data_IF_111388061952
#
_entry.id   IF_111388061952
#
_cell.length_a   1.000
_cell.length_b   1.000
_cell.length_c   1.000
_cell.angle_alpha   90.00
_cell.angle_beta   90.00
_cell.angle_gamma   90.00
#
_symmetry.space_group_name_H-M   'P 1'
#
loop_
_entity.id
_entity.type
_entity.pdbx_description
1 polymer ?
#
# COMPACT_ATOMS: atom_id res chain seq x y z
N UNK A 1 15.69 21.97 10.14
CA UNK A 1 16.55 22.99 10.26
C UNK A 1 16.48 24.11 8.74
N UNK A 2 15.47 23.72 7.87
CA UNK A 2 14.89 24.36 6.85
C UNK A 2 13.50 24.25 6.65
N UNK A 3 12.53 24.33 7.64
CA UNK A 3 11.30 24.63 7.38
C UNK A 3 10.48 25.88 6.90
N UNK A 4 11.28 26.65 7.74
CA UNK A 4 10.86 28.13 7.13
C UNK A 4 11.23 28.52 5.91
N UNK A 5 12.58 28.02 5.62
CA UNK A 5 12.44 27.95 4.22
C UNK A 5 11.59 27.25 3.48
N UNK A 6 11.43 26.30 3.78
CA UNK A 6 10.46 25.90 3.03
C UNK A 6 8.93 26.55 3.05
N UNK A 7 8.86 26.71 3.93
CA UNK A 7 7.34 27.48 4.36
C UNK A 7 7.08 28.66 3.48
N UNK A 8 8.36 29.35 3.44
CA UNK A 8 7.88 30.48 2.40
C UNK A 8 8.21 30.06 1.53
N UNK A 9 9.09 29.28 0.59
CA UNK A 9 8.99 29.50 -0.43
C UNK A 9 7.81 28.12 -1.13
N UNK A 10 7.14 27.50 -0.58
CA UNK A 10 5.88 27.11 -1.49
C UNK A 10 4.67 27.41 -0.69
N UNK A 11 5.04 28.55 0.39
CA UNK A 11 3.50 29.16 0.96
C UNK A 11 2.64 28.29 1.63
N UNK A 12 3.54 27.12 2.46
CA UNK A 12 2.96 26.48 3.42
C UNK A 12 2.04 26.51 4.47
N UNK A 13 0.80 26.95 4.13
CA UNK A 13 -0.08 27.35 5.06
C UNK A 13 -0.15 26.01 6.41
N UNK A 14 0.08 27.01 7.65
CA UNK A 14 -0.12 25.92 8.96
C UNK A 14 1.12 25.08 8.73
N UNK A 15 2.27 25.65 8.59
CA UNK A 15 3.52 25.32 8.95
C UNK A 15 3.85 23.61 8.44
N UNK A 16 5.06 23.57 8.07
CA UNK A 16 5.88 22.22 7.53
C UNK A 16 6.08 21.23 9.03
N UNK A 17 5.47 20.14 8.70
CA UNK A 17 5.40 18.65 9.54
C UNK A 17 6.82 17.93 9.55
N UNK A 18 7.75 17.64 10.23
CA UNK A 18 8.88 16.78 9.93
C UNK A 18 8.69 15.46 9.18
N UNK A 19 7.96 14.72 9.75
CA UNK A 19 7.32 13.50 10.01
C UNK A 19 5.98 13.54 10.22
N UNK A 20 5.39 12.03 9.03
CA UNK A 20 3.95 12.20 10.09
C UNK A 20 3.47 10.92 9.35
N UNK A 21 2.47 10.02 10.48
CA UNK A 21 2.11 8.62 10.06
C UNK A 21 0.57 8.88 10.90
N UNK A 22 0.13 7.49 10.38
CA UNK A 22 -0.96 6.70 10.74
C UNK A 22 -0.82 5.72 12.01
N UNK A 23 -0.86 5.52 13.09
CA UNK A 23 -0.24 4.11 13.87
C UNK A 23 -1.27 3.23 13.63
N UNK A 24 -0.82 1.87 13.61
CA UNK A 24 -1.70 0.98 13.36
C UNK A 24 -2.88 0.89 11.51
N UNK A 25 -1.99 1.62 11.07
CA UNK A 25 -2.80 1.59 10.07
C UNK A 25 -2.18 1.54 8.47
N UNK A 26 -1.68 -0.13 8.64
CA UNK A 26 -1.27 -0.29 7.17
C UNK A 26 0.17 0.28 6.69
N UNK A 27 -0.17 0.26 5.54
CA UNK A 27 0.70 1.24 4.94
C UNK A 27 1.05 2.70 5.32
N UNK A 28 0.53 3.29 6.20
CA UNK A 28 0.73 4.44 6.84
C UNK A 28 1.46 4.11 7.91
N UNK A 29 1.85 2.81 8.87
CA UNK A 29 2.58 2.84 10.00
C UNK A 29 4.06 3.30 9.76
N UNK A 30 4.74 3.48 10.74
CA UNK A 30 5.65 3.60 10.77
C UNK A 30 6.52 2.11 10.94
N UNK A 31 5.97 1.20 11.29
CA UNK A 31 6.78 0.00 11.78
C UNK A 31 7.83 -0.17 10.76
N UNK A 32 7.51 0.30 9.42
CA UNK A 32 8.90 0.09 7.98
C UNK A 32 10.39 0.61 8.32
N UNK A 33 10.15 1.69 9.24
CA UNK A 33 11.47 1.92 9.75
C UNK A 33 12.13 1.29 10.71
N UNK A 34 11.15 0.09 11.62
CA UNK A 34 11.81 -0.13 12.23
C UNK A 34 12.70 -1.14 11.39
N UNK A 35 12.94 -1.47 10.22
CA UNK A 35 14.19 -2.23 9.61
C UNK A 35 15.55 -2.21 9.54
N UNK A 36 15.37 -0.44 9.84
CA UNK A 36 16.92 0.10 9.94
C UNK A 36 17.50 -0.49 11.21
N UNK A 37 17.13 -1.45 11.97
CA UNK A 37 17.29 -1.87 13.61
C UNK A 37 17.51 -3.47 13.49
N UNK A 38 17.65 -4.17 14.26
CA UNK A 38 17.85 -5.74 14.74
C UNK A 38 18.37 -6.31 13.22
N UNK A 39 19.40 -5.92 12.90
CA UNK A 39 19.86 -6.65 11.41
C UNK A 39 18.72 -6.72 10.40
N UNK A 40 17.97 -6.15 10.58
CA UNK A 40 16.51 -5.74 8.93
C UNK A 40 15.89 -6.66 9.66
N UNK A 41 15.62 -6.93 10.81
CA UNK A 41 14.44 -8.03 11.22
C UNK A 41 13.38 -6.96 12.36
N UNK A 42 13.74 -5.48 12.12
CA UNK A 42 12.98 -4.65 12.91
C UNK A 42 11.73 -4.70 13.72
N UNK A 43 10.88 -4.70 12.21
CA UNK A 43 9.41 -5.22 12.90
C UNK A 43 8.58 -5.74 11.14
N UNK A 44 7.33 -6.07 11.13
CA UNK A 44 6.70 -5.77 9.86
C UNK A 44 5.08 -5.80 10.42
N UNK A 45 4.24 -5.88 9.42
CA UNK A 45 2.77 -5.56 9.48
C UNK A 45 2.26 -6.16 10.64
N UNK A 46 2.46 -7.83 10.85
CA UNK A 46 2.15 -8.97 11.67
C UNK A 46 3.06 -8.91 12.79
N UNK A 47 4.66 -8.31 12.87
CA UNK A 47 5.11 -8.82 13.78
C UNK A 47 5.93 -9.96 13.67
N UNK A 48 5.62 -10.49 12.88
CA UNK A 48 6.90 -11.81 12.16
C UNK A 48 7.68 -11.64 11.29
N UNK A 49 8.90 -12.34 11.44
CA UNK A 49 9.94 -12.20 10.84
C UNK A 49 10.62 -13.60 10.57
N UNK A 50 10.98 -14.26 9.40
CA UNK A 50 12.20 -15.27 9.20
C UNK A 50 13.54 -14.90 8.96
N UNK A 51 13.86 -15.46 10.00
CA UNK A 51 15.52 -14.87 9.90
C UNK A 51 16.31 -15.85 8.56
N UNK A 52 17.68 -15.35 7.82
CA UNK A 52 18.45 -16.03 6.92
C UNK A 52 18.31 -17.97 7.16
N UNK A 53 18.62 -17.96 8.48
CA UNK A 53 18.49 -19.40 8.88
C UNK A 53 17.26 -19.94 8.75
N UNK A 54 16.16 -19.41 8.39
CA UNK A 54 14.98 -20.03 8.67
C UNK A 54 13.96 -20.21 10.10
N UNK A 55 14.19 -19.55 10.58
CA UNK A 55 14.33 -19.54 11.98
C UNK A 55 12.77 -18.17 11.96
N UNK A 56 11.89 -18.80 12.66
CA UNK A 56 10.21 -17.66 12.99
C UNK A 56 11.00 -16.73 14.37
N UNK A 57 10.40 -15.06 14.34
CA UNK A 57 10.63 -14.59 15.23
C UNK A 57 9.57 -13.42 15.12
N UNK A 58 9.32 -13.37 16.76
CA UNK A 58 8.15 -12.52 17.23
C UNK A 58 8.89 -11.45 17.04
N UNK A 59 8.83 -10.29 16.73
CA UNK A 59 9.81 -8.76 16.43
C UNK A 59 9.79 -8.22 17.13
N UNK A 60 8.58 -7.70 17.93
CA UNK A 60 8.29 -6.78 19.17
C UNK A 60 9.39 -7.61 20.77
N UNK A 61 9.49 -8.77 20.43
CA UNK A 61 10.17 -9.63 21.61
C UNK A 61 12.24 -9.02 21.21
N UNK A 62 12.68 -8.64 19.84
CA UNK A 62 13.64 -8.96 19.51
C UNK A 62 14.38 -7.31 20.14
N UNK A 63 15.68 -7.41 20.87
CA UNK A 63 16.36 -6.27 20.92
C UNK A 63 16.81 -4.70 19.87
N UNK A 64 16.63 -5.23 18.84
CA UNK A 64 16.48 -4.11 17.37
C UNK A 64 15.46 -3.37 17.37
N UNK A 65 14.09 -4.54 17.73
CA UNK A 65 12.38 -3.40 17.84
C UNK A 65 13.03 -2.24 19.14
N UNK A 66 13.32 -2.98 20.16
CA UNK A 66 13.36 -1.77 21.26
C UNK A 66 14.11 -0.66 20.84
N UNK A 67 15.39 -1.05 20.37
CA UNK A 67 16.30 0.39 19.49
C UNK A 67 15.57 1.21 18.91
N UNK A 68 14.55 0.81 17.89
CA UNK A 68 13.66 1.21 17.20
C UNK A 68 12.95 2.04 17.87
N UNK A 69 12.05 1.50 18.87
CA UNK A 69 11.48 2.10 19.69
C UNK A 69 11.81 3.82 20.26
N UNK A 70 12.98 3.24 20.67
CA UNK A 70 13.79 4.49 21.23
C UNK A 70 14.30 5.43 20.53
N UNK A 71 14.74 5.29 19.52
CA UNK A 71 14.84 5.90 18.13
C UNK A 71 13.59 6.69 18.05
N UNK A 72 12.40 6.32 17.97
CA UNK A 72 11.41 7.31 17.37
C UNK A 72 10.67 7.69 18.48
N UNK A 73 10.44 7.54 19.90
CA UNK A 73 11.09 8.03 20.91
C UNK A 73 11.41 9.40 20.99
N UNK A 74 13.05 9.24 20.67
CA UNK A 74 13.65 10.76 20.52
C UNK A 74 13.12 11.59 19.51
N UNK A 75 12.75 10.95 18.15
CA UNK A 75 12.07 12.38 17.40
C UNK A 75 10.96 12.72 17.73
N UNK A 76 9.85 12.13 18.70
CA UNK A 76 9.04 12.56 19.22
C UNK A 76 9.69 14.03 20.71
N UNK A 77 10.46 13.27 21.32
CA UNK A 77 11.00 14.35 21.99
C UNK A 77 11.22 15.91 21.41
N UNK A 78 11.97 15.53 20.13
CA UNK A 78 13.08 16.58 19.67
C UNK A 78 11.75 17.28 18.33
N UNK A 79 10.25 17.18 18.75
CA UNK A 79 9.37 17.65 18.03
C UNK A 79 9.09 17.42 16.64
N UNK A 80 9.70 16.30 15.64
CA UNK A 80 10.05 15.90 15.05
C UNK A 80 8.50 15.19 13.93
N UNK A 81 8.12 14.53 15.04
CA UNK A 81 6.90 14.21 14.54
C UNK A 81 5.45 14.90 14.77
N UNK A 82 4.80 14.77 13.96
CA UNK A 82 3.25 15.10 13.86
C UNK A 82 2.54 14.72 15.20
N UNK A 83 2.61 15.57 16.30
CA UNK A 83 1.44 15.28 17.37
C UNK A 83 0.37 14.81 17.16
N UNK A 84 -0.51 14.54 15.83
CA UNK A 84 -1.25 13.89 15.74
C UNK A 84 -1.07 12.48 14.75
N UNK A 85 0.16 12.52 14.42
CA UNK A 85 -0.42 10.96 14.09
C UNK A 85 -0.67 9.76 15.34
N UNK A 86 -0.74 9.59 16.24
CA UNK A 86 -0.89 8.31 16.86
C UNK A 86 -2.80 8.36 17.49
N UNK A 87 -3.33 9.80 17.04
CA UNK A 87 -4.83 9.94 17.00
C UNK A 87 -5.50 9.89 15.72
N UNK A 88 -4.82 10.73 14.44
CA UNK A 88 -5.33 11.21 13.18
C UNK A 88 -5.71 10.55 12.45
N UNK A 89 -6.81 10.38 11.73
CA UNK A 89 -8.02 9.69 10.64
C UNK A 89 -7.23 10.37 9.86
N UNK A 90 -7.23 9.13 8.70
CA UNK A 90 -6.95 9.12 7.29
C UNK A 90 -7.19 10.63 6.28
N UNK A 91 -9.05 11.04 6.54
CA UNK A 91 -9.02 12.11 6.23
C UNK A 91 -7.97 13.38 6.16
N UNK A 92 -7.85 13.28 7.76
CA UNK A 92 -6.76 14.50 8.17
C UNK A 92 -5.58 14.43 7.65
N UNK A 93 -5.00 12.89 7.87
CA UNK A 93 -3.58 13.04 7.12
C UNK A 93 -3.68 13.54 5.51
N UNK A 94 -4.54 12.69 4.76
CA UNK A 94 -4.54 13.33 3.09
C UNK A 94 -5.02 14.96 3.14
N UNK A 95 -5.63 15.71 3.85
CA UNK A 95 -6.03 16.72 4.01
C UNK A 95 -4.67 17.45 4.16
N UNK A 96 -3.37 17.30 5.48
CA UNK A 96 -2.30 18.18 5.52
C UNK A 96 -1.04 17.46 4.56
N UNK A 97 -1.23 16.51 3.84
CA UNK A 97 -0.87 15.85 2.76
C UNK A 97 -1.00 17.14 1.50
N UNK A 98 -1.94 17.22 0.88
CA UNK A 98 -2.45 17.64 0.15
C UNK A 98 -1.93 19.45 0.15
N UNK A 99 -2.17 19.67 1.41
CA UNK A 99 -1.40 21.24 1.77
C UNK A 99 -0.10 21.22 1.91
N UNK A 100 0.68 20.54 1.03
CA UNK A 100 2.76 20.29 1.15
C UNK A 100 2.83 20.28 2.08
N UNK A 101 2.19 19.46 3.17
CA UNK A 101 3.10 20.00 4.96
C UNK A 101 3.81 19.07 5.49
N UNK A 102 3.92 17.89 4.81
CA UNK A 102 4.98 17.01 5.18
C UNK A 102 6.29 17.05 4.32
N UNK A 103 7.26 16.52 5.85
CA UNK A 103 8.82 16.32 4.95
C UNK A 103 8.63 14.99 4.95
N UNK A 104 8.38 14.08 5.59
CA UNK A 104 8.67 12.71 5.24
C UNK A 104 7.08 12.36 5.79
N UNK A 105 6.39 11.47 4.81
CA UNK A 105 5.17 10.85 4.88
C UNK A 105 5.11 9.04 4.60
N UNK A 106 4.13 8.44 4.82
CA UNK A 106 4.03 7.12 4.58
C UNK A 106 2.86 6.91 3.43
N UNK A 107 2.62 6.12 2.36
CA UNK A 107 1.74 5.69 1.64
C UNK A 107 1.57 5.20 1.16
N UNK A 108 0.51 4.03 0.48
CA UNK A 108 0.64 2.94 -0.51
C UNK A 108 0.71 3.81 -2.02
N UNK A 109 0.34 4.74 -2.26
CA UNK A 109 0.67 6.05 -3.13
C UNK A 109 0.78 7.33 -3.14
N UNK A 110 1.52 7.98 -3.92
CA UNK A 110 1.80 9.61 -3.82
C UNK A 110 0.35 10.31 -3.86
N UNK A 111 -0.44 9.55 -4.74
CA UNK A 111 -1.59 10.48 -5.32
C UNK A 111 -2.93 10.57 -4.21
N UNK A 112 -2.71 9.95 -3.23
CA UNK A 112 -3.23 9.76 -2.00
C UNK A 112 -3.21 11.04 -1.07
N UNK A 113 -1.63 11.66 -0.95
CA UNK A 113 -1.27 12.78 -0.86
C UNK A 113 -1.37 13.88 -1.30
N UNK A 114 -0.72 14.08 -2.45
CA UNK A 114 -0.56 14.69 -3.65
C UNK A 114 -0.39 14.51 -4.93
N UNK A 115 -1.02 15.07 -6.25
CA UNK A 115 -0.68 14.54 -7.55
C UNK A 115 0.49 14.81 -8.21
N UNK A 116 1.62 15.54 -7.31
CA UNK A 116 2.54 16.26 -7.94
C UNK A 116 4.21 15.57 -7.69
N UNK A 117 4.62 15.55 -8.25
CA UNK A 117 6.16 14.98 -8.28
C UNK A 117 7.19 15.32 -7.39
N UNK A 118 6.79 16.15 -6.57
CA UNK A 118 7.69 16.57 -5.59
C UNK A 118 8.33 15.95 -4.26
N UNK A 119 7.79 14.86 -4.58
CA UNK A 119 7.80 14.00 -3.50
C UNK A 119 9.21 13.22 -4.02
N UNK A 120 9.87 12.27 -3.42
CA UNK A 120 10.69 11.47 -4.33
C UNK A 120 10.67 10.41 -2.79
N UNK A 121 10.81 8.49 -3.19
CA UNK A 121 10.66 8.21 -2.80
C UNK A 121 12.49 8.05 -1.17
N UNK A 122 11.81 7.75 -0.21
CA UNK A 122 12.86 7.52 0.32
C UNK A 122 13.52 6.29 0.39
N UNK A 123 15.05 6.20 0.64
CA UNK A 123 15.86 4.84 0.09
C UNK A 123 15.80 4.14 1.48
N UNK A 124 16.13 2.81 1.62
CA UNK A 124 16.03 1.85 2.71
C UNK A 124 16.94 3.06 4.15
N UNK A 125 16.60 3.31 5.14
CA UNK A 125 17.38 3.77 6.44
C UNK A 125 18.64 2.60 6.31
N UNK A 126 19.83 3.42 6.62
CA UNK A 126 20.71 2.89 7.43
C UNK A 126 20.86 2.31 8.52
N UNK A 127 20.97 0.99 9.16
CA UNK A 127 20.47 1.34 10.69
C UNK A 127 22.07 1.34 11.21
N UNK A 128 22.03 1.78 12.72
CA UNK A 128 23.26 1.98 13.65
C UNK A 128 24.37 1.33 13.68
N UNK A 129 23.83 -0.23 13.01
CA UNK A 129 25.02 -1.06 12.17
C UNK A 129 26.13 -0.92 11.45
N UNK A 130 25.23 0.10 10.93
CA UNK A 130 25.81 0.13 9.33
C UNK A 130 25.03 -0.28 8.19
N UNK A 131 24.15 -1.83 8.46
CA UNK A 131 22.94 -2.40 7.51
C UNK A 131 21.61 -1.71 7.17
N UNK A 132 21.75 -1.90 5.97
CA UNK A 132 20.59 -1.51 5.32
C UNK A 132 19.67 -2.69 4.51
N UNK A 133 18.73 -2.60 5.07
CA UNK A 133 17.71 -3.97 4.91
C UNK A 133 16.33 -3.76 4.88
N UNK A 134 15.95 -4.32 4.12
CA UNK A 134 14.08 -4.41 3.82
C UNK A 134 13.45 -5.73 3.91
N UNK A 135 12.95 -5.94 4.81
CA UNK A 135 12.21 -7.12 5.15
C UNK A 135 11.28 -7.24 3.96
N UNK A 136 10.80 -8.63 3.55
CA UNK A 136 9.90 -9.08 3.07
C UNK A 136 8.59 -8.96 3.41
N UNK A 137 7.21 -8.67 3.08
CA UNK A 137 5.79 -9.07 3.98
C UNK A 137 5.38 -10.09 2.96
N UNK A 138 4.67 -10.93 3.84
CA UNK A 138 3.49 -11.70 2.78
C UNK A 138 2.39 -11.71 3.16
N UNK A 139 1.72 -10.63 2.14
CA UNK A 139 0.05 -10.26 2.05
C UNK A 139 -0.12 -10.53 0.80
N UNK A 140 -1.85 -10.14 0.76
CA UNK A 140 -2.38 -10.88 -0.71
C UNK A 140 -1.87 -10.03 -1.77
N UNK A 141 -1.36 -9.20 -1.49
CA UNK A 141 -0.86 -8.21 -2.73
C UNK A 141 0.42 -9.24 -3.53
N UNK A 142 1.16 -9.37 -2.40
CA UNK A 142 2.54 -10.48 -2.72
C UNK A 142 2.63 -11.69 -3.19
N UNK A 143 1.77 -12.81 -2.50
CA UNK A 143 1.02 -14.16 -3.14
C UNK A 143 0.06 -13.75 -4.47
N UNK A 144 -0.63 -12.97 -5.10
CA UNK A 144 -2.01 -12.11 -5.70
C UNK A 144 -2.93 -13.19 -5.89
N UNK A 145 -3.38 -13.98 -4.21
CA UNK A 145 -4.59 -14.65 -4.29
C UNK A 145 -4.79 -14.24 -3.17
N UNK A 146 -6.05 -13.99 -2.85
CA UNK A 146 -6.67 -13.79 -1.28
C UNK A 146 -8.26 -14.55 -1.22
N UNK A 147 -7.50 -15.59 -0.33
CA UNK A 147 -8.53 -16.63 -0.22
C UNK A 147 -10.14 -16.01 0.39
N UNK A 148 -10.69 -16.96 -0.07
CA UNK A 148 -12.57 -16.64 0.74
C UNK A 148 -12.93 -14.84 0.75
N UNK A 149 -12.43 -13.95 -0.49
CA UNK A 149 -13.27 -12.79 -0.67
C UNK A 149 -14.21 -13.13 -1.74
N UNK A 150 -14.51 -14.06 -2.00
CA UNK A 150 -15.72 -14.43 -3.06
C UNK A 150 -16.13 -15.56 -2.85
N UNK A 151 -17.40 -16.25 -2.59
CA UNK A 151 -17.76 -17.72 -2.21
C UNK A 151 -19.02 -17.88 -2.51
N UNK A 152 -19.16 -18.97 -2.83
CA UNK A 152 -20.61 -19.27 -3.13
C UNK A 152 -21.37 -19.98 -1.57
N UNK A 153 -22.04 -19.59 -1.25
CA UNK A 153 -22.68 -20.29 -0.27
C UNK A 153 -23.60 -21.81 -0.52
N UNK A 154 -24.03 -22.24 0.05
CA UNK A 154 -25.09 -23.46 0.01
C UNK A 154 -26.52 -23.17 0.30
N UNK A 155 -26.66 -22.20 0.18
CA UNK A 155 -27.99 -21.76 -0.49
C UNK A 155 -27.91 -21.12 -1.96
N UNK A 156 -26.98 -20.87 -2.51
CA UNK A 156 -26.97 -20.63 -3.53
C UNK A 156 -27.78 -21.74 -4.67
N UNK A 157 -28.86 -21.64 -5.47
CA UNK A 157 -29.93 -22.41 -6.09
C UNK A 157 -29.20 -22.63 -7.33
N UNK A 158 -28.44 -21.79 -8.03
CA UNK A 158 -27.86 -22.29 -9.68
C UNK A 158 -26.29 -21.54 -9.30
N UNK A 159 -25.54 -23.02 -9.10
CA UNK A 159 -24.38 -22.84 -8.47
C UNK A 159 -23.56 -22.52 -9.80
N UNK A 160 -23.61 -23.32 -11.07
CA UNK A 160 -23.26 -23.35 -12.26
C UNK A 160 -23.64 -22.02 -12.95
N UNK A 161 -24.78 -21.08 -12.97
CA UNK A 161 -24.70 -19.80 -13.09
C UNK A 161 -24.07 -18.87 -12.48
N UNK A 162 -23.92 -18.76 -11.25
CA UNK A 162 -23.18 -17.94 -10.21
C UNK A 162 -21.33 -17.92 -10.66
N UNK A 163 -21.23 -19.46 -10.91
CA UNK A 163 -19.69 -19.63 -11.23
C UNK A 163 -19.50 -18.93 -12.86
N UNK A 164 -20.62 -19.17 -13.60
CA UNK A 164 -20.15 -18.35 -14.76
C UNK A 164 -20.44 -16.90 -14.76
N UNK A 165 -21.02 -16.33 -14.03
CA UNK A 165 -21.07 -14.97 -13.87
C UNK A 165 -19.66 -14.39 -12.90
N UNK A 166 -19.47 -15.36 -11.71
CA UNK A 166 -18.08 -14.70 -11.20
C UNK A 166 -17.41 -15.24 -12.39
N UNK A 167 -16.96 -15.64 -13.20
CA UNK A 167 -15.67 -15.97 -14.00
C UNK A 167 -16.22 -14.77 -15.22
N UNK A 168 -16.90 -14.81 -15.75
CA UNK A 168 -17.10 -12.97 -16.27
C UNK A 168 -16.57 -11.81 -15.22
N UNK A 169 -16.16 -11.94 -14.59
CA UNK A 169 -16.31 -10.58 -13.44
C UNK A 169 -14.39 -10.89 -13.82
N UNK A 170 -13.93 -11.80 -13.82
CA UNK A 170 -12.38 -12.38 -13.83
C UNK A 170 -11.45 -12.31 -15.46
N UNK A 171 -12.83 -11.69 -16.58
CA UNK A 171 -12.24 -11.60 -17.76
C UNK A 171 -11.29 -10.44 -17.87
N UNK A 172 -10.29 -10.05 -18.74
CA UNK A 172 -9.24 -9.38 -19.14
C UNK A 172 -9.70 -8.30 -19.17
N UNK A 173 -10.63 -7.56 -19.99
CA UNK A 173 -11.19 -6.85 -20.47
C UNK A 173 -12.51 -5.86 -18.58
N UNK A 174 -12.85 -7.10 -18.10
CA UNK A 174 -14.07 -6.73 -16.86
C UNK A 174 -13.24 -6.52 -15.69
N UNK A 175 -12.52 -7.28 -15.53
CA UNK A 175 -11.79 -7.18 -14.20
C UNK A 175 -11.32 -5.70 -14.09
N UNK A 176 -10.50 -4.96 -14.54
CA UNK A 176 -10.09 -3.59 -14.52
C UNK A 176 -11.15 -3.02 -14.53
N UNK A 177 -11.75 -3.11 -15.08
CA UNK A 177 -13.61 -2.02 -14.87
C UNK A 177 -14.35 -1.97 -13.47
N UNK A 178 -14.14 -3.33 -13.07
CA UNK A 178 -14.21 -4.02 -11.08
C UNK A 178 -13.64 -3.21 -10.33
N UNK A 179 -12.10 -2.77 -10.81
CA UNK A 179 -11.13 -2.60 -10.02
C UNK A 179 -11.12 -0.50 -9.82
N UNK A 180 -11.13 -0.22 -11.14
CA UNK A 180 -10.53 1.01 -11.36
C UNK A 180 -11.84 2.19 -11.36
N UNK A 181 -13.04 1.46 -12.31
CA UNK A 181 -14.33 2.44 -12.84
C UNK A 181 -14.91 2.13 -14.48
N UNK A 182 -15.61 2.04 -15.11
CA UNK A 182 -15.67 2.13 -16.48
C UNK A 182 -15.30 2.69 -17.39
N UNK A 183 -15.85 2.25 -18.74
CA UNK A 183 -15.80 3.09 -19.87
C UNK A 183 -16.79 3.37 -20.68
N UNK A 184 -16.80 4.11 -21.66
CA UNK A 184 -18.24 4.19 -22.71
C UNK A 184 -19.45 4.17 -22.36
N UNK A 185 -19.76 4.47 -20.76
CA UNK A 185 -21.07 5.23 -20.50
C UNK A 185 -21.25 6.47 -21.19
N UNK A 186 -22.29 6.66 -21.58
CA UNK A 186 -23.03 7.95 -21.46
C UNK A 186 -23.26 9.05 -20.22
N UNK A 187 -22.25 10.11 -20.16
CA UNK A 187 -23.48 11.01 -19.37
C UNK A 187 -22.39 10.34 -17.94
N UNK A 188 -21.38 9.48 -17.69
CA UNK A 188 -21.44 8.78 -16.83
C UNK A 188 -19.37 9.36 -17.25
N UNK A 189 -18.89 9.47 -15.65
CA UNK A 189 -17.45 9.72 -15.86
C UNK A 189 -16.28 8.52 -16.29
N UNK A 190 -15.54 8.28 -17.08
CA UNK A 190 -14.81 7.32 -17.47
C UNK A 190 -13.64 7.16 -17.10
N UNK A 191 -13.13 6.26 -16.71
CA UNK A 191 -11.61 6.52 -16.21
C UNK A 191 -11.03 5.55 -17.27
N UNK A 192 -11.61 4.94 -18.21
CA UNK A 192 -11.06 4.04 -19.51
C UNK A 192 -11.60 4.85 -20.84
N UNK A 193 -10.90 5.34 -22.01
CA UNK A 193 -11.07 4.77 -23.25
C UNK A 193 -10.81 3.21 -23.83
N UNK A 194 -11.60 2.92 -24.48
CA UNK A 194 -11.18 1.38 -25.53
C UNK A 194 -10.03 2.38 -26.66
N UNK A 195 -8.77 1.44 -26.71
CA UNK A 195 -7.99 1.30 -27.44
C UNK A 195 -7.86 0.45 -27.92
N UNK A 196 -6.22 -0.25 -28.44
CA UNK A 196 -5.94 -1.14 -29.45
C UNK A 196 -4.29 -1.65 -28.76
N UNK A 197 -4.03 -2.33 -28.18
CA UNK A 197 -3.05 -3.12 -28.42
C UNK A 197 -1.74 -3.28 -29.98
N UNK A 198 -0.38 -3.35 -28.87
CA UNK A 198 0.70 -3.74 -30.28
C UNK A 198 0.01 -4.80 -31.38
N UNK A 199 -0.88 -5.51 -30.48
CA UNK A 199 -1.26 -6.76 -31.67
C UNK A 199 -2.74 -6.46 -32.36
N UNK A 200 -3.48 -5.38 -32.14
CA UNK A 200 -4.67 -4.68 -32.98
C UNK A 200 -5.76 -5.20 -32.25
N UNK A 201 -5.60 -5.82 -30.44
CA UNK A 201 -6.65 -6.57 -29.75
C UNK A 201 -7.19 -5.31 -29.06
N UNK A 202 -8.24 -5.56 -28.07
CA UNK A 202 -9.04 -4.67 -27.42
C UNK A 202 -8.39 -3.89 -26.15
N UNK A 203 -7.83 -2.84 -26.12
CA UNK A 203 -7.26 -2.81 -24.52
C UNK A 203 -7.59 -1.79 -23.66
N UNK A 204 -8.05 -1.39 -22.45
CA UNK A 204 -8.47 -0.13 -22.09
C UNK A 204 -7.66 0.74 -21.53
N UNK A 205 -7.60 2.01 -22.03
CA UNK A 205 -6.64 2.90 -21.92
C UNK A 205 -7.16 3.61 -20.48
N UNK A 206 -5.99 3.88 -19.70
CA UNK A 206 -6.50 4.95 -18.54
C UNK A 206 -6.54 6.25 -19.34
N UNK A 207 -7.78 7.55 -18.92
CA UNK A 207 -7.87 8.38 -19.37
C UNK A 207 -6.87 9.30 -18.51
N UNK A 208 -6.09 10.90 -18.93
CA UNK A 208 -5.98 11.69 -17.89
C UNK A 208 -7.27 12.06 -17.49
N UNK A 209 -7.23 12.31 -15.85
CA UNK A 209 -7.79 13.04 -15.31
C UNK A 209 -8.09 14.52 -14.69
N UNK A 210 -6.94 15.07 -15.46
CA UNK A 210 -6.44 16.45 -15.16
C UNK A 210 -6.26 16.74 -13.82
N UNK A 211 -7.28 17.25 -12.91
CA UNK A 211 -6.55 18.02 -11.64
C UNK A 211 -7.50 16.66 -10.78
N UNK A 212 -8.38 15.72 -10.74
CA UNK A 212 -9.19 14.43 -10.21
C UNK A 212 -8.14 14.20 -9.83
N UNK A 213 -8.20 13.35 -8.28
CA UNK A 213 -7.77 12.01 -7.89
C UNK A 213 -8.05 10.76 -8.56
N UNK A 214 -6.90 10.17 -9.00
CA UNK A 214 -7.39 9.03 -9.31
C UNK A 214 -8.00 7.90 -7.89
N UNK A 215 -7.64 8.18 -7.06
CA UNK A 215 -8.11 7.52 -5.67
C UNK A 215 -9.63 7.78 -5.33
N UNK A 216 -10.12 8.79 -5.55
CA UNK A 216 -11.30 9.62 -5.21
C UNK A 216 -12.30 9.12 -6.47
N UNK A 217 -11.72 9.00 -7.85
CA UNK A 217 -12.76 8.56 -8.95
C UNK A 217 -12.57 6.99 -8.68
N UNK A 218 -12.06 5.88 -8.23
CA UNK A 218 -12.02 4.97 -7.84
C UNK A 218 -13.18 4.41 -7.33
N UNK A 219 -12.60 5.29 -6.20
CA UNK A 219 -13.94 5.29 -4.86
C UNK A 219 -15.15 5.53 -5.34
N UNK A 220 -15.43 6.04 -6.28
CA UNK A 220 -16.53 6.84 -6.48
C UNK A 220 -17.45 5.67 -7.52
N UNK A 221 -16.38 5.11 -8.88
CA UNK A 221 -16.70 4.36 -9.72
C UNK A 221 -16.54 2.83 -9.81
N UNK A 222 -15.21 2.17 -8.53
CA UNK A 222 -15.43 1.02 -8.74
C UNK A 222 -15.89 -0.17 -8.14
N UNK A 223 -16.54 -1.44 -8.44
CA UNK A 223 -17.90 -2.10 -7.96
C UNK A 223 -17.36 -2.94 -6.39
N UNK A 224 -15.59 -2.83 -6.70
CA UNK A 224 -15.19 -3.96 -5.65
C UNK A 224 -15.21 -5.29 -5.55
N UNK A 225 -15.93 -5.30 -6.92
CA UNK A 225 -15.95 -6.88 -7.41
C UNK A 225 -14.92 -8.18 -7.65
N UNK A 226 -14.93 -9.18 -7.73
CA UNK A 226 -13.81 -10.00 -7.43
C UNK A 226 -13.32 -9.53 -8.86
N UNK A 227 -11.90 -9.25 -8.93
CA UNK A 227 -10.61 -9.03 -10.22
C UNK A 227 -9.48 -9.92 -10.06
N UNK A 228 -8.50 -9.70 -10.92
CA UNK A 228 -7.45 -10.41 -11.08
C UNK A 228 -6.61 -9.32 -12.25
N UNK A 229 -6.07 -8.56 -11.61
CA UNK A 229 -5.30 -7.86 -12.70
C UNK A 229 -3.62 -7.93 -12.89
N UNK A 230 -3.76 -9.05 -13.70
CA UNK A 230 -2.59 -9.85 -13.32
C UNK A 230 -1.52 -9.14 -14.37
N UNK A 231 0.12 -9.12 -13.96
CA UNK A 231 1.35 -8.08 -14.75
C UNK A 231 1.48 -8.47 -16.20
N UNK A 232 0.70 -9.39 -16.69
CA UNK A 232 0.62 -9.93 -18.43
C UNK A 232 -0.43 -9.30 -18.90
N UNK A 233 -1.15 -8.55 -17.99
CA UNK A 233 -2.46 -7.74 -18.71
C UNK A 233 -2.04 -6.13 -18.61
N UNK A 234 -0.73 -5.74 -18.87
CA UNK A 234 -0.75 -4.27 -18.98
C UNK A 234 -0.07 -4.20 -19.82
N UNK A 235 -0.17 -3.18 -21.08
CA UNK A 235 -0.23 -3.10 -22.57
C UNK A 235 -0.92 -4.14 -23.18
N UNK A 236 -1.37 -5.39 -22.58
CA UNK A 236 -1.99 -6.29 -23.19
C UNK A 236 -3.95 -5.74 -23.36
N UNK A 237 -4.18 -5.92 -22.06
CA UNK A 237 -5.31 -5.67 -22.11
C UNK A 237 -5.91 -4.32 -21.28
N UNK A 238 -5.03 -3.87 -20.69
CA UNK A 238 -4.87 -2.12 -19.74
C UNK A 238 -3.60 -1.51 -19.95
N UNK A 239 -3.81 -0.43 -20.10
CA UNK A 239 -3.10 0.29 -19.78
C UNK A 239 -2.34 0.81 -18.14
N UNK A 240 -0.85 0.23 -18.12
CA UNK A 240 -0.64 0.87 -16.73
C UNK A 240 -0.92 1.91 -16.31
N UNK A 241 -1.93 2.48 -15.10
CA UNK A 241 -1.75 4.29 -14.72
C UNK A 241 -0.08 4.52 -14.48
N UNK A 242 -0.26 5.76 -14.92
CA UNK A 242 0.98 6.84 -14.83
C UNK A 242 1.75 7.04 -13.29
N UNK A 243 0.65 6.90 -12.45
CA UNK A 243 1.22 6.85 -10.91
C UNK A 243 1.47 5.45 -10.42
N UNK A 244 1.12 4.56 -10.96
CA UNK A 244 0.94 3.32 -10.63
C UNK A 244 2.83 3.17 -11.08
N UNK A 245 2.79 2.93 -12.11
CA UNK A 245 3.96 3.03 -13.11
C UNK A 245 5.15 3.94 -12.59
N UNK A 246 4.97 4.77 -12.01
CA UNK A 246 6.15 5.98 -11.86
C UNK A 246 6.34 5.50 -10.04
N UNK A 247 5.80 4.56 -9.20
CA UNK A 247 5.19 3.95 -8.00
C UNK A 247 6.26 2.89 -7.92
N UNK A 248 6.10 2.15 -8.94
CA UNK A 248 6.86 1.03 -9.63
C UNK A 248 7.96 1.08 -9.72
N UNK A 249 8.35 1.98 -10.78
CA UNK A 249 10.04 2.34 -11.17
C UNK A 249 10.49 2.72 -10.28
N UNK A 250 10.31 3.35 -9.48
CA UNK A 250 10.84 4.13 -8.08
C UNK A 250 10.69 3.58 -6.55
N UNK A 251 10.50 2.81 -6.57
CA UNK A 251 10.72 1.70 -5.88
C UNK A 251 11.21 0.56 -5.82
N UNK A 252 11.46 -0.07 -7.23
CA UNK A 252 12.23 -1.04 -7.70
C UNK A 252 13.98 -0.47 -7.84
N UNK A 253 13.90 1.04 -7.98
CA UNK A 253 15.22 1.92 -7.65
C UNK A 253 15.54 2.18 -6.60
N UNK A 254 15.12 2.34 -5.67
CA UNK A 254 15.15 2.66 -4.30
C UNK A 254 15.48 1.04 -3.39
N UNK A 255 14.64 0.64 -3.70
CA UNK A 255 14.25 -0.91 -2.54
C UNK A 255 14.75 -2.45 -3.20
N UNK A 256 14.90 -1.86 -4.31
CA UNK A 256 15.16 -3.79 -5.22
C UNK A 256 16.56 -4.19 -4.53
N UNK A 257 17.20 -3.54 -3.88
CA UNK A 257 18.88 -3.77 -4.27
C UNK A 257 19.30 -4.26 -2.65
N UNK A 258 18.29 -3.66 -2.01
CA UNK A 258 18.54 -3.79 -0.58
C UNK A 258 17.35 -4.46 0.14
N UNK A 259 16.57 -5.30 -0.63
CA UNK A 259 15.66 -6.09 -0.25
C UNK A 259 16.78 -7.66 0.02
N UNK A 260 16.85 -7.96 1.01
CA UNK A 260 17.50 -9.24 1.38
C UNK A 260 16.66 -10.00 1.91
N UNK A 261 15.70 -9.97 2.67
CA UNK A 261 15.21 -10.84 2.85
C UNK A 261 15.01 -12.17 2.20
N UNK A 262 15.70 -13.43 2.74
CA UNK A 262 16.05 -14.80 2.00
C UNK A 262 13.98 -15.82 2.17
N UNK A 263 13.66 -15.42 2.86
CA UNK A 263 12.49 -16.14 3.52
C UNK A 263 11.47 -14.82 3.89
N UNK A 264 10.19 -15.62 3.69
CA UNK A 264 8.69 -14.66 4.17
C UNK A 264 7.68 -15.48 4.92
N UNK A 265 7.48 -14.85 5.73
CA UNK A 265 6.71 -15.50 6.98
C UNK A 265 5.54 -16.00 5.98
N UNK A 266 4.80 -17.37 6.42
CA UNK A 266 3.85 -17.43 4.72
C UNK A 266 2.94 -17.44 5.89
N UNK A 267 1.45 -17.36 4.67
CA UNK A 267 0.16 -16.57 5.29
C UNK A 267 -0.40 -18.33 6.23
N UNK A 268 -0.54 -17.80 7.72
CA UNK A 268 -1.64 -19.01 8.15
C UNK A 268 -2.71 -19.02 7.96
N UNK A 269 -3.59 -20.41 7.35
CA UNK A 269 -4.92 -20.54 7.33
C UNK A 269 -5.31 -21.33 8.13
N UNK A 270 -6.13 -20.62 9.88
CA UNK A 270 -6.33 -21.35 11.02
C UNK A 270 -7.74 -22.39 10.49
N UNK A 271 -8.09 -23.08 11.59
CA UNK A 271 -9.25 -23.95 11.13
C UNK A 271 -10.15 -22.80 12.13
N UNK A 272 -11.72 -23.12 11.87
CA UNK A 272 -12.75 -22.39 12.67
C UNK A 272 -12.42 -22.56 14.07
N UNK A 273 -11.96 -23.56 14.50
CA UNK A 273 -11.76 -24.29 15.85
C UNK A 273 -10.35 -23.15 16.64
N UNK A 274 -9.70 -23.25 16.00
CA UNK A 274 -8.47 -21.79 16.27
C UNK A 274 -8.62 -20.59 16.51
N UNK A 275 -9.22 -20.37 15.20
CA UNK A 275 -9.76 -19.12 14.96
C UNK A 275 -10.96 -18.72 15.95
N UNK A 276 -11.51 -19.70 16.58
CA UNK A 276 -12.39 -19.22 17.98
C UNK A 276 -11.85 -19.07 18.95
N UNK A 277 -10.75 -20.06 19.02
CA UNK A 277 -9.25 -20.03 20.55
C UNK A 277 -8.83 -18.73 20.47
N UNK A 278 -8.60 -18.24 19.29
CA UNK A 278 -7.26 -17.33 18.87
C UNK A 278 -8.52 -15.78 19.06
N UNK A 279 -9.21 -15.91 19.06
CA UNK A 279 -10.78 -14.69 19.24
C UNK A 279 -10.49 -14.53 20.76
N UNK A 280 -11.06 -15.56 21.52
CA UNK A 280 -11.33 -15.42 22.93
C UNK A 280 -10.00 -15.08 23.59
N UNK A 281 -8.47 -14.49 23.37
CA UNK A 281 -7.51 -13.78 23.46
C UNK A 281 -7.82 -12.62 23.22
N UNK A 282 -7.93 -12.26 22.08
CA UNK A 282 -8.22 -10.80 21.49
C UNK A 282 -9.47 -10.04 22.70
N UNK A 283 -8.31 -9.60 23.89
CA UNK A 283 -9.20 -8.62 24.58
C UNK A 283 -8.48 -7.42 23.93
N UNK A 284 -10.03 -6.81 23.40
CA UNK A 284 -10.07 -5.15 22.75
C UNK A 284 -8.73 -4.07 23.10
#
# INVERSE_FOLDING_TARGET
DHADELEKEFDIEGGVIPMSFIINNGDQDPAILMNGFGEGYGDTGDHFAVTDEGKVIYTPTQEGYKEGIEWLHKLVTEDLIDPEAFTQEWSTYVAKGKNHRYGLCFTWDIANIDNNTDYVMLPALTGPDGVRHITRQNNSETSGFDRGRCVLTSSCRDTALAAAWIDQMYAPIQSPQNNWGTYGEKDSFNIFEMSTNADGGQMLKHMDLGDQSPVEVREAQSVNGPLAVLNEYYDVYVTEPADAKWRLDNMHEAYLKDMNSKYVYPNVFMSIDDTNKVSQYDTD
#
